data_IF_199229607108
#
_entry.id   IF_199229607108
#
_cell.length_a   1.000
_cell.length_b   1.000
_cell.length_c   1.000
_cell.angle_alpha   90.00
_cell.angle_beta   90.00
_cell.angle_gamma   90.00
#
_symmetry.space_group_name_H-M   'P 1'
#
loop_
_entity.id
_entity.type
_entity.pdbx_description
1 polymer ?
#
# COMPACT_ATOMS: atom_id res chain seq x y z
N UNK A 1 -44.70 63.92 -28.60
CA UNK A 1 -46.13 64.09 -27.77
C UNK A 1 -46.11 62.36 -26.34
N UNK A 2 -46.12 62.82 -25.71
CA UNK A 2 -47.62 63.03 -24.54
C UNK A 2 -47.58 61.26 -24.14
N UNK A 3 -46.86 60.98 -22.95
CA UNK A 3 -47.89 60.95 -21.80
C UNK A 3 -48.20 59.61 -21.27
N UNK A 4 -47.22 58.78 -20.04
CA UNK A 4 -48.75 58.28 -18.89
C UNK A 4 -49.46 57.49 -19.59
N UNK A 5 -49.44 56.45 -19.04
CA UNK A 5 -49.87 55.82 -17.06
C UNK A 5 -50.16 54.92 -16.77
N UNK A 6 -49.28 54.16 -15.39
CA UNK A 6 -49.59 53.19 -14.41
C UNK A 6 -50.70 52.52 -14.57
N UNK A 7 -50.98 51.41 -13.86
CA UNK A 7 -52.13 51.53 -13.03
C UNK A 7 -51.96 49.61 -12.73
N UNK A 8 -52.10 49.37 -11.55
CA UNK A 8 -51.68 48.19 -10.22
C UNK A 8 -52.57 47.32 -10.14
N UNK A 9 -52.39 46.00 -9.68
CA UNK A 9 -53.33 45.16 -8.80
C UNK A 9 -53.62 43.84 -9.83
N UNK A 10 -54.09 42.76 -9.20
CA UNK A 10 -53.65 41.85 -8.14
C UNK A 10 -52.81 40.45 -8.63
N UNK A 11 -52.46 40.03 -8.04
CA UNK A 11 -52.60 38.68 -7.19
C UNK A 11 -52.92 37.25 -7.55
N UNK A 12 -52.38 36.38 -7.79
CA UNK A 12 -52.63 34.97 -7.41
C UNK A 12 -51.03 34.09 -7.47
N UNK A 13 -50.27 34.23 -6.32
CA UNK A 13 -49.58 33.10 -6.17
C UNK A 13 -50.32 31.48 -6.11
N UNK A 14 -49.25 30.71 -7.47
CA UNK A 14 -49.48 29.46 -6.96
C UNK A 14 -47.72 28.93 -7.00
N UNK A 15 -47.06 29.08 -5.69
CA UNK A 15 -45.87 28.34 -5.60
C UNK A 15 -46.40 27.19 -5.10
N UNK A 16 -46.22 26.08 -6.74
CA UNK A 16 -45.73 24.70 -6.22
C UNK A 16 -44.88 24.17 -5.82
N UNK A 17 -45.08 24.47 -4.23
CA UNK A 17 -44.26 23.30 -3.11
C UNK A 17 -44.07 22.08 -3.13
N UNK A 18 -42.64 21.62 -4.56
CA UNK A 18 -42.55 20.39 -4.48
C UNK A 18 -41.52 20.53 -3.25
N UNK A 19 -42.23 19.56 -1.82
CA UNK A 19 -40.87 19.30 -0.67
C UNK A 19 -40.47 17.90 -1.65
N UNK A 20 -39.82 17.82 -2.22
CA UNK A 20 -38.86 17.24 -2.44
C UNK A 20 -37.57 17.12 -0.91
N UNK A 21 -38.67 16.13 -0.13
CA UNK A 21 -38.21 14.67 1.11
C UNK A 21 -36.41 14.65 0.51
N UNK A 22 -35.69 15.35 0.23
CA UNK A 22 -34.10 14.07 0.00
C UNK A 22 -34.01 13.51 1.19
N UNK A 23 -34.63 12.22 1.99
CA UNK A 23 -34.48 11.57 2.13
C UNK A 23 -32.40 11.14 2.25
N UNK A 24 -31.69 11.31 3.14
CA UNK A 24 -31.03 11.12 2.89
C UNK A 24 -30.25 9.94 2.43
N UNK A 25 -29.68 9.75 1.75
CA UNK A 25 -29.24 7.94 1.28
C UNK A 25 -28.33 8.36 2.44
N UNK A 26 -28.91 7.09 3.35
CA UNK A 26 -27.30 6.46 4.22
C UNK A 26 -26.78 5.76 3.20
N UNK A 27 -25.62 6.50 2.54
CA UNK A 27 -24.31 6.16 2.04
C UNK A 27 -23.91 5.40 3.42
N UNK A 28 -23.23 4.46 3.16
CA UNK A 28 -22.35 3.56 3.61
C UNK A 28 -21.48 4.52 3.24
N UNK A 29 -20.61 5.01 4.60
CA UNK A 29 -19.54 5.81 4.92
C UNK A 29 -18.21 4.40 3.91
N UNK A 30 -18.16 5.38 2.79
CA UNK A 30 -16.93 4.40 2.09
C UNK A 30 -15.92 5.14 3.00
N UNK A 31 -14.98 3.85 3.89
CA UNK A 31 -13.87 4.04 4.92
C UNK A 31 -13.27 4.77 4.33
N UNK A 32 -12.85 5.96 4.67
CA UNK A 32 -11.89 6.31 4.07
C UNK A 32 -10.34 5.36 3.74
N UNK A 33 -9.94 5.38 2.42
CA UNK A 33 -8.99 3.63 2.52
C UNK A 33 -7.39 4.64 3.23
N UNK A 34 -6.96 4.08 3.53
CA UNK A 34 -6.07 4.36 4.71
C UNK A 34 -4.82 5.01 3.70
N UNK A 35 -4.11 5.88 4.30
CA UNK A 35 -2.92 6.89 3.83
C UNK A 35 -2.15 5.90 3.59
N UNK A 36 -1.22 5.68 2.46
CA UNK A 36 -0.24 5.08 1.82
C UNK A 36 0.93 5.87 2.04
N UNK A 37 1.58 5.35 2.23
CA UNK A 37 3.17 5.40 2.48
C UNK A 37 4.07 5.96 1.01
N UNK A 38 4.80 7.42 1.63
CA UNK A 38 5.37 7.80 0.57
C UNK A 38 6.62 7.39 0.01
N UNK A 39 7.16 6.63 -0.81
CA UNK A 39 8.49 6.20 -1.22
C UNK A 39 9.65 6.16 -0.24
N UNK A 40 9.52 8.01 -0.06
CA UNK A 40 10.44 8.36 1.20
C UNK A 40 10.29 8.05 2.36
N UNK A 41 9.35 8.30 3.12
CA UNK A 41 8.89 7.17 4.53
C UNK A 41 8.92 6.22 4.44
N UNK A 42 8.93 5.11 3.53
CA UNK A 42 9.39 3.69 3.17
C UNK A 42 10.82 3.89 3.66
N UNK A 43 12.00 4.35 2.88
CA UNK A 43 13.67 4.72 3.37
C UNK A 43 13.84 4.85 4.75
N UNK A 44 12.74 6.31 4.99
CA UNK A 44 13.56 6.75 6.09
C UNK A 44 12.82 5.22 7.40
N UNK A 45 11.77 4.83 7.50
CA UNK A 45 11.58 2.87 8.64
C UNK A 45 12.35 2.44 8.32
N UNK A 46 12.86 1.86 6.33
CA UNK A 46 13.62 0.97 6.04
C UNK A 46 15.55 1.07 6.89
N UNK A 47 16.08 2.50 6.51
CA UNK A 47 16.96 2.99 7.08
C UNK A 47 17.16 2.66 8.81
N UNK A 48 15.88 3.22 9.70
CA UNK A 48 15.85 2.95 10.99
C UNK A 48 15.84 1.55 11.37
N UNK A 49 15.30 0.98 10.57
CA UNK A 49 15.29 -0.55 10.85
C UNK A 49 16.67 -0.90 10.97
N UNK A 50 17.39 -0.40 9.71
CA UNK A 50 18.70 -0.97 9.68
C UNK A 50 19.62 -0.25 10.99
N UNK A 51 19.61 0.71 11.59
CA UNK A 51 20.42 1.50 12.61
C UNK A 51 19.17 0.49 13.59
N UNK A 52 18.98 0.06 13.99
CA UNK A 52 18.09 -0.39 15.10
C UNK A 52 18.93 -2.25 15.20
N UNK A 53 18.97 -2.54 14.07
CA UNK A 53 19.97 -3.94 13.91
C UNK A 53 21.51 -3.26 14.47
N UNK A 54 21.94 -2.26 13.97
CA UNK A 54 23.21 -2.18 14.82
C UNK A 54 23.27 -1.60 16.46
N UNK A 55 22.12 -1.51 16.78
CA UNK A 55 21.69 -0.96 18.08
C UNK A 55 21.90 0.34 18.25
N UNK A 56 21.66 1.18 16.97
CA UNK A 56 21.56 2.39 16.91
C UNK A 56 20.62 3.31 17.19
N UNK A 57 20.52 4.65 17.85
CA UNK A 57 19.03 5.64 17.83
C UNK A 57 18.55 5.71 16.47
N UNK A 58 17.23 5.63 16.49
CA UNK A 58 16.51 5.93 15.00
C UNK A 58 16.58 7.70 14.83
N UNK A 59 16.34 8.20 13.62
CA UNK A 59 16.22 9.31 12.28
C UNK A 59 15.17 9.83 12.52
N UNK A 60 14.62 11.28 12.76
CA UNK A 60 13.94 11.74 13.20
C UNK A 60 13.73 12.03 11.46
N UNK A 61 12.56 12.32 10.86
CA UNK A 61 12.48 13.06 9.51
C UNK A 61 12.13 14.80 9.85
N UNK A 62 13.29 15.13 9.06
CA UNK A 62 13.37 16.27 8.73
C UNK A 62 12.74 17.37 7.61
N UNK A 63 12.11 18.06 7.19
CA UNK A 63 11.38 18.26 5.97
C UNK A 63 12.65 19.97 5.44
N UNK A 64 13.22 19.90 5.90
CA UNK A 64 14.25 20.86 5.49
C UNK A 64 15.45 19.87 4.72
N UNK A 65 15.62 19.02 5.31
CA UNK A 65 16.45 17.56 4.87
C UNK A 65 15.74 17.00 3.48
N UNK A 66 14.09 16.97 3.45
CA UNK A 66 13.44 16.09 2.72
C UNK A 66 13.65 17.34 1.18
N UNK A 67 13.21 18.46 1.67
CA UNK A 67 13.49 19.49 0.87
C UNK A 67 14.68 19.77 -0.06
N UNK A 68 15.68 19.84 0.35
CA UNK A 68 17.15 19.60 0.04
C UNK A 68 17.21 18.67 -0.98
N UNK A 69 17.09 16.85 -0.51
CA UNK A 69 17.03 15.82 -1.08
C UNK A 69 16.16 15.74 -2.42
N UNK A 70 15.12 16.53 -2.08
CA UNK A 70 14.02 15.87 -3.59
C UNK A 70 14.62 16.96 -4.40
N UNK A 71 14.58 18.19 -4.09
CA UNK A 71 15.31 19.11 -5.23
C UNK A 71 16.42 18.44 -6.06
N UNK A 72 17.43 17.76 -5.60
CA UNK A 72 18.60 17.25 -5.89
C UNK A 72 18.14 16.16 -6.61
N UNK A 73 17.30 15.53 -6.06
CA UNK A 73 16.65 13.92 -6.99
C UNK A 73 16.46 14.68 -8.61
N UNK A 74 15.99 15.80 -8.58
CA UNK A 74 15.22 16.38 -9.80
C UNK A 74 16.37 16.98 -10.81
N UNK A 75 17.11 17.66 -9.59
CA UNK A 75 18.41 17.96 -10.10
C UNK A 75 18.92 17.00 -11.26
N UNK A 76 19.35 15.94 -10.29
CA UNK A 76 20.32 14.90 -11.03
C UNK A 76 19.55 14.40 -12.45
N UNK A 77 18.05 14.14 -11.73
CA UNK A 77 17.28 13.62 -13.29
C UNK A 77 17.37 14.64 -14.37
N UNK A 78 16.91 16.11 -14.25
CA UNK A 78 16.90 17.06 -15.52
C UNK A 78 17.95 17.19 -16.14
N UNK A 79 19.24 17.15 -15.09
CA UNK A 79 20.76 17.44 -15.83
C UNK A 79 21.64 16.31 -16.06
N UNK A 80 20.57 15.12 -16.41
CA UNK A 80 21.58 13.91 -16.71
C UNK A 80 22.50 13.66 -16.31
N UNK A 81 23.22 13.26 -14.79
CA UNK A 81 24.08 13.34 -14.07
C UNK A 81 23.66 12.13 -12.85
N UNK A 82 24.36 11.82 -12.13
CA UNK A 82 24.93 10.77 -11.51
C UNK A 82 26.33 11.23 -10.31
N UNK A 83 26.08 12.33 -9.51
CA UNK A 83 27.58 12.78 -9.13
C UNK A 83 26.80 14.03 -7.24
N UNK A 84 27.78 13.82 -6.35
CA UNK A 84 26.98 14.34 -5.17
C UNK A 84 27.51 15.94 -5.31
N UNK A 85 28.06 16.86 -6.20
CA UNK A 85 28.60 18.09 -6.55
C UNK A 85 27.82 18.26 -7.46
N UNK A 86 27.10 19.07 -7.90
CA UNK A 86 26.36 19.49 -8.95
C UNK A 86 27.48 20.04 -9.91
N UNK A 87 27.26 19.86 -11.33
CA UNK A 87 28.60 19.51 -12.33
C UNK A 87 28.30 21.31 -12.71
N UNK A 88 26.78 21.93 -13.33
CA UNK A 88 26.43 23.07 -13.53
C UNK A 88 26.44 24.43 -12.47
N UNK A 89 26.71 23.70 -11.33
CA UNK A 89 26.40 25.11 -10.20
C UNK A 89 27.42 25.11 -9.11
N UNK A 90 28.26 23.85 -9.13
CA UNK A 90 29.57 23.34 -8.21
C UNK A 90 28.66 23.17 -6.32
N UNK A 91 27.67 23.29 -6.55
CA UNK A 91 26.71 23.30 -4.90
C UNK A 91 27.37 21.48 -4.54
N UNK A 92 27.30 22.01 -3.48
CA UNK A 92 27.64 20.29 -2.67
C UNK A 92 26.46 19.95 -1.73
N UNK A 93 26.67 18.53 -1.11
CA UNK A 93 25.25 18.55 -0.59
C UNK A 93 24.98 19.57 0.86
N UNK A 94 26.37 20.13 1.51
CA UNK A 94 26.86 21.14 2.49
C UNK A 94 25.32 22.36 1.84
N UNK A 95 26.23 22.52 1.25
CA UNK A 95 25.19 23.69 0.30
C UNK A 95 23.76 23.84 0.09
N UNK A 96 23.47 22.64 -0.35
CA UNK A 96 21.99 22.59 -0.70
C UNK A 96 21.23 22.23 0.64
N UNK A 97 21.84 21.66 1.89
CA UNK A 97 20.99 21.38 3.34
C UNK A 97 21.22 22.76 3.52
N UNK A 98 22.28 23.71 3.57
CA UNK A 98 22.14 25.04 4.47
C UNK A 98 21.15 26.43 3.54
N UNK A 99 21.27 25.74 1.68
CA UNK A 99 20.27 26.77 1.53
C UNK A 99 18.88 25.88 1.52
N UNK A 100 18.13 24.84 1.90
CA UNK A 100 16.90 24.60 2.30
C UNK A 100 16.89 25.06 4.09
N UNK A 101 17.60 25.85 4.56
CA UNK A 101 17.55 26.51 5.63
C UNK A 101 17.74 25.69 6.86
N UNK A 102 18.60 24.60 7.07
CA UNK A 102 18.36 23.42 7.86
C UNK A 102 19.74 23.95 8.46
N UNK A 103 19.75 24.14 9.91
CA UNK A 103 20.87 24.18 10.76
C UNK A 103 21.70 23.05 11.19
N UNK A 104 23.18 23.33 10.96
CA UNK A 104 23.39 21.72 11.47
C UNK A 104 24.69 22.11 12.09
N UNK A 105 25.17 20.78 12.73
CA UNK A 105 26.60 20.87 13.25
C UNK A 105 27.45 19.61 12.66
N UNK A 106 26.47 19.23 11.59
CA UNK A 106 27.28 17.72 10.85
C UNK A 106 25.99 17.37 10.30
N UNK A 107 26.58 17.02 8.64
CA UNK A 107 25.32 16.43 7.51
C UNK A 107 26.40 15.89 7.15
N UNK A 108 25.52 14.70 5.96
CA UNK A 108 25.85 13.87 5.15
C UNK A 108 24.95 13.57 3.70
N UNK A 109 25.53 12.66 2.94
CA UNK A 109 24.75 12.20 1.89
C UNK A 109 25.24 11.32 1.25
N UNK A 110 23.58 10.45 1.14
CA UNK A 110 23.62 9.27 0.51
C UNK A 110 23.20 9.29 -0.91
N UNK A 111 23.31 9.43 -2.14
CA UNK A 111 22.79 9.44 -3.61
C UNK A 111 22.52 7.95 -3.90
N UNK A 112 21.79 7.59 -5.27
CA UNK A 112 21.48 6.55 -6.11
C UNK A 112 20.50 6.12 -7.16
N UNK A 113 21.34 5.76 -8.31
CA UNK A 113 20.19 5.76 -9.30
C UNK A 113 20.14 4.52 -9.87
N UNK A 114 18.68 4.43 -10.82
CA UNK A 114 18.57 3.08 -10.99
C UNK A 114 17.64 2.14 -10.04
N UNK A 115 17.91 1.43 -8.77
CA UNK A 115 17.05 1.05 -8.24
C UNK A 115 15.67 1.53 -8.20
N UNK A 116 14.48 0.50 -8.39
CA UNK A 116 13.50 1.22 -8.60
C UNK A 116 12.36 1.33 -7.01
N UNK A 117 12.86 0.61 -6.28
CA UNK A 117 11.98 0.76 -4.80
C UNK A 117 13.38 1.21 -3.69
N UNK A 118 11.78 1.68 -2.91
CA UNK A 118 12.84 1.96 -1.35
C UNK A 118 13.78 1.18 -0.44
N UNK A 119 12.96 -0.69 -0.22
CA UNK A 119 13.67 -1.47 -0.51
C UNK A 119 15.12 -1.64 -1.08
N UNK A 120 14.93 -2.09 -2.27
CA UNK A 120 16.28 -2.35 -3.31
C UNK A 120 17.31 -1.41 -2.79
N UNK A 121 16.43 -0.04 -2.75
CA UNK A 121 17.46 1.25 -2.51
C UNK A 121 18.62 1.50 -1.34
N UNK A 122 18.05 1.20 -0.38
CA UNK A 122 18.50 0.70 1.18
C UNK A 122 19.32 -0.27 1.13
N UNK A 123 19.38 -1.46 0.90
CA UNK A 123 20.11 -2.45 0.36
C UNK A 123 21.11 -2.19 -0.42
N UNK A 124 21.24 -1.02 -1.05
CA UNK A 124 22.18 -0.99 -2.79
C UNK A 124 23.12 0.24 -1.45
N UNK A 125 22.34 0.37 -0.78
CA UNK A 125 23.10 1.47 0.35
C UNK A 125 24.37 1.07 1.37
N UNK A 126 23.36 0.04 2.06
CA UNK A 126 23.77 -0.95 3.08
C UNK A 126 25.13 -1.46 2.21
N UNK A 127 24.88 -2.45 1.27
CA UNK A 127 26.55 -2.60 0.62
C UNK A 127 27.08 -2.02 0.38
N UNK A 128 27.18 -0.81 -0.21
CA UNK A 128 28.27 0.02 -0.08
C UNK A 128 28.75 0.43 1.02
N UNK A 129 29.99 0.45 1.18
CA UNK A 129 30.94 0.79 2.62
C UNK A 129 30.59 2.23 2.56
N UNK A 130 30.66 2.63 1.82
CA UNK A 130 30.83 4.13 1.66
C UNK A 130 28.92 5.21 2.29
N UNK A 131 28.03 4.23 1.86
CA UNK A 131 26.83 4.80 2.19
C UNK A 131 26.52 4.30 3.65
N UNK A 132 26.63 3.09 3.75
CA UNK A 132 26.50 1.93 5.08
C UNK A 132 27.13 3.33 6.05
N UNK A 133 28.35 3.86 5.97
CA UNK A 133 29.03 4.73 7.24
C UNK A 133 28.15 5.78 7.42
N UNK A 134 27.51 6.65 6.26
CA UNK A 134 26.61 7.47 6.80
C UNK A 134 25.40 7.19 7.26
N UNK A 135 24.91 5.79 6.90
CA UNK A 135 23.28 5.28 7.57
C UNK A 135 23.81 4.99 8.70
N UNK A 136 24.94 4.24 9.14
CA UNK A 136 25.35 3.68 10.69
C UNK A 136 26.19 5.20 11.52
N UNK A 137 26.14 6.18 11.04
CA UNK A 137 27.03 7.51 12.16
C UNK A 137 26.16 7.47 13.03
N UNK A 138 26.56 7.19 14.20
CA UNK A 138 25.85 7.86 15.44
C UNK A 138 26.11 9.23 15.67
N UNK A 139 26.16 10.04 14.54
CA UNK A 139 26.49 11.47 15.05
C UNK A 139 24.81 11.83 14.14
N UNK A 140 24.15 11.19 13.22
CA UNK A 140 23.03 11.67 12.83
C UNK A 140 21.92 11.27 13.68
N UNK A 141 20.99 12.53 13.48
CA UNK A 141 19.74 12.03 14.20
C UNK A 141 18.52 12.90 13.60
N UNK A 142 18.86 13.66 12.26
CA UNK A 142 17.75 13.30 11.33
C UNK A 142 17.69 13.36 10.19
N UNK A 143 16.86 12.74 9.16
CA UNK A 143 16.72 12.27 7.97
C UNK A 143 15.91 13.16 6.94
N UNK A 144 16.17 13.14 5.75
CA UNK A 144 15.16 13.50 4.68
C UNK A 144 15.83 12.91 3.87
N UNK A 145 14.85 12.51 2.53
CA UNK A 145 14.55 11.59 1.69
C UNK A 145 14.25 12.05 0.34
N UNK A 146 14.67 12.53 -0.41
CA UNK A 146 13.93 12.81 -2.04
C UNK A 146 13.92 11.58 -3.24
N UNK A 147 12.77 11.50 -3.88
CA UNK A 147 12.68 10.22 -4.69
C UNK A 147 12.30 11.43 -6.09
N UNK A 148 12.64 10.84 -7.08
CA UNK A 148 12.30 11.21 -8.35
C UNK A 148 12.03 10.22 -9.77
N UNK A 149 11.62 10.22 -10.01
CA UNK A 149 11.12 8.82 -11.39
C UNK A 149 11.05 9.89 -12.55
N UNK A 150 12.08 9.72 -13.83
CA UNK A 150 12.29 10.38 -14.99
C UNK A 150 11.08 9.26 -15.67
N UNK A 151 9.33 9.87 -16.49
CA UNK A 151 9.18 8.91 -17.39
C UNK A 151 9.96 9.14 -18.85
N UNK A 152 10.73 10.00 -18.85
CA UNK A 152 10.98 10.50 -20.27
C UNK A 152 12.41 10.01 -20.66
N UNK A 153 13.10 9.17 -19.35
CA UNK A 153 14.34 8.59 -19.93
C UNK A 153 14.47 7.36 -20.33
N UNK A 154 13.90 7.49 -21.88
CA UNK A 154 13.86 5.99 -22.23
C UNK A 154 15.23 5.62 -22.94
N UNK A 155 16.13 4.43 -22.81
CA UNK A 155 17.05 3.76 -23.26
C UNK A 155 16.90 3.66 -24.73
N UNK A 156 17.54 3.57 -25.94
CA UNK A 156 19.22 4.38 -25.73
C UNK A 156 19.32 6.13 -25.41
N UNK A 157 18.27 7.06 -25.66
CA UNK A 157 18.56 8.33 -25.74
C UNK A 157 19.09 8.99 -24.77
N UNK A 158 19.31 8.63 -23.85
CA UNK A 158 20.02 8.88 -22.51
C UNK A 158 21.42 8.91 -22.05
N UNK A 159 22.29 9.80 -21.36
CA UNK A 159 23.92 9.45 -21.29
C UNK A 159 23.97 9.18 -19.99
N UNK A 160 22.60 9.08 -19.34
CA UNK A 160 22.92 8.29 -18.24
C UNK A 160 21.34 7.39 -18.36
N UNK A 161 21.22 6.15 -18.41
CA UNK A 161 19.88 5.14 -18.21
C UNK A 161 18.91 5.22 -17.12
N UNK A 162 19.14 6.43 -16.03
CA UNK A 162 18.31 5.97 -14.76
C UNK A 162 17.29 6.72 -14.94
N UNK A 163 16.21 5.66 -14.90
CA UNK A 163 15.12 6.49 -14.24
C UNK A 163 14.49 6.73 -12.97
N UNK A 164 15.26 6.29 -12.37
CA UNK A 164 14.61 6.18 -10.74
C UNK A 164 15.67 7.09 -9.62
N UNK A 165 15.37 8.31 -9.33
CA UNK A 165 16.65 9.23 -8.38
C UNK A 165 16.76 8.95 -7.14
N UNK A 166 17.36 8.79 -5.89
CA UNK A 166 16.85 8.68 -4.49
C UNK A 166 18.12 9.66 -4.17
N UNK A 167 17.49 10.37 -3.13
CA UNK A 167 18.68 11.17 -2.17
C UNK A 167 18.20 11.12 -1.23
N UNK A 168 19.12 10.84 -0.12
CA UNK A 168 19.41 10.65 1.51
C UNK A 168 20.25 11.41 2.49
N UNK A 169 19.73 12.57 2.99
CA UNK A 169 20.49 13.67 3.44
C UNK A 169 20.13 13.36 5.24
N UNK A 170 21.46 13.38 5.73
CA UNK A 170 21.37 13.26 6.95
C UNK A 170 21.85 14.44 7.99
N UNK A 171 21.78 14.69 8.61
CA UNK A 171 21.69 15.97 9.96
C UNK A 171 21.68 15.74 11.16
N UNK A 172 22.15 16.69 11.63
CA UNK A 172 22.23 16.83 13.45
C UNK A 172 22.32 18.70 13.55
N UNK A 173 21.07 19.04 13.84
CA UNK A 173 21.45 20.02 14.71
C UNK A 173 21.21 19.94 16.57
N UNK A 174 21.91 20.93 16.64
CA UNK A 174 22.68 21.26 17.74
C UNK A 174 21.45 21.65 18.96
N UNK A 175 20.67 22.06 18.54
CA UNK A 175 19.56 22.77 19.02
C UNK A 175 18.22 22.08 19.14
N UNK A 176 18.59 21.12 18.27
CA UNK A 176 16.98 20.25 18.40
C UNK A 176 17.15 18.59 18.97
N UNK A 177 16.06 18.37 19.89
CA UNK A 177 16.25 17.49 20.59
C UNK A 177 15.21 16.41 20.07
N UNK A 178 15.23 15.75 19.20
CA UNK A 178 14.44 14.78 17.54
C UNK A 178 13.21 13.48 18.93
N UNK A 179 11.68 14.07 19.19
CA UNK A 179 11.07 12.63 19.26
C UNK A 179 10.84 11.83 18.20
N UNK A 180 10.80 10.22 18.26
CA UNK A 180 10.61 9.54 17.42
C UNK A 180 9.23 8.60 18.14
N UNK A 181 8.60 8.47 17.36
CA UNK A 181 7.86 7.47 17.69
C UNK A 181 7.38 6.14 16.30
N UNK A 182 7.72 4.91 16.93
CA UNK A 182 8.21 2.99 16.39
C UNK A 182 9.02 3.27 15.30
N UNK A 183 10.21 3.90 15.15
CA UNK A 183 11.27 4.27 14.56
C UNK A 183 11.20 5.03 13.33
N UNK A 184 10.22 6.21 13.69
CA UNK A 184 9.68 6.95 12.33
C UNK A 184 8.35 5.89 11.28
N UNK A 185 7.89 5.11 11.66
CA UNK A 185 6.68 4.39 11.10
C UNK A 185 5.73 5.57 11.07
N UNK A 186 5.75 5.44 9.34
CA UNK A 186 4.40 6.49 9.06
C UNK A 186 2.92 6.20 9.58
N UNK A 187 2.67 4.88 9.82
CA UNK A 187 1.51 4.16 11.08
C UNK A 187 1.77 3.18 11.93
N UNK A 188 0.68 2.42 12.66
CA UNK A 188 0.72 1.84 13.45
C UNK A 188 -0.58 0.91 13.93
N UNK A 189 -0.74 -0.38 13.90
CA UNK A 189 -2.07 -0.81 14.34
C UNK A 189 -2.16 -0.91 15.78
N UNK A 190 -1.44 -0.87 16.60
CA UNK A 190 -0.73 -1.22 18.06
C UNK A 190 -0.84 0.34 19.04
N UNK A 191 -1.68 0.49 20.07
CA UNK A 191 -1.66 1.52 20.30
C UNK A 191 -0.87 1.96 21.53
N UNK A 192 -0.24 0.69 21.69
CA UNK A 192 1.02 0.61 22.47
C UNK A 192 2.14 1.12 21.67
N UNK A 193 3.25 2.04 21.38
CA UNK A 193 3.87 2.29 20.89
C UNK A 193 5.42 2.69 21.79
N UNK A 194 6.59 2.81 21.03
CA UNK A 194 7.74 3.07 21.67
C UNK A 194 8.09 4.00 21.20
N UNK A 195 8.30 5.33 22.26
CA UNK A 195 9.05 6.45 21.83
C UNK A 195 10.68 6.19 22.17
N UNK A 196 11.35 6.79 21.05
CA UNK A 196 12.94 7.13 21.30
C UNK A 196 12.93 9.31 21.50
N UNK A 197 13.73 9.62 22.42
CA UNK A 197 14.11 10.69 22.64
C UNK A 197 15.74 10.99 23.00
N UNK A 198 15.86 12.01 22.22
CA UNK A 198 16.96 12.42 22.17
C UNK A 198 17.16 13.49 23.16
N UNK A 199 18.50 13.64 23.83
CA UNK A 199 18.59 14.74 25.02
C UNK A 199 19.29 14.26 25.87
N UNK A 200 19.62 13.27 26.00
CA UNK A 200 20.71 12.43 27.47
C UNK A 200 21.21 13.26 27.98
N UNK A 201 22.44 14.12 27.41
CA UNK A 201 23.17 14.74 27.62
C UNK A 201 22.83 15.96 28.19
N UNK A 202 21.40 16.28 27.80
CA UNK A 202 20.66 17.66 28.57
C UNK A 202 19.55 17.44 29.25
N UNK A 203 18.30 17.05 28.76
CA UNK A 203 17.77 16.77 29.87
C UNK A 203 17.73 16.33 31.37
N UNK A 204 16.90 16.63 32.43
CA UNK A 204 17.08 15.76 33.46
C UNK A 204 15.43 15.73 33.62
N UNK A 205 14.60 16.27 33.09
CA UNK A 205 13.39 16.08 33.13
C UNK A 205 12.49 15.72 32.21
N UNK A 206 11.33 15.10 31.75
CA UNK A 206 10.65 15.18 30.41
C UNK A 206 8.99 15.25 31.07
N UNK A 207 8.06 15.82 30.17
CA UNK A 207 6.84 15.48 30.21
C UNK A 207 5.96 15.29 28.67
N UNK A 208 5.08 14.36 28.85
CA UNK A 208 4.13 14.20 27.51
C UNK A 208 3.10 13.95 27.39
N UNK A 209 2.33 14.51 26.34
CA UNK A 209 1.09 14.39 26.19
C UNK A 209 0.60 13.82 24.64
N UNK A 210 -0.62 13.40 24.68
CA UNK A 210 -1.04 13.03 22.82
C UNK A 210 -2.10 13.99 22.64
N UNK A 211 -2.14 14.40 21.10
CA UNK A 211 -2.51 15.32 20.66
C UNK A 211 -2.60 16.77 21.55
N UNK A 212 -3.99 17.35 21.80
CA UNK A 212 -4.42 18.52 22.26
C UNK A 212 -4.19 18.10 24.13
N UNK A 213 -3.98 17.26 24.66
CA UNK A 213 -4.29 16.69 26.54
C UNK A 213 -3.63 17.36 26.76
N UNK A 214 -4.11 17.38 28.30
CA UNK A 214 -3.17 18.40 28.98
C UNK A 214 -1.14 16.95 29.44
N UNK A 215 -0.53 17.94 29.40
CA UNK A 215 0.81 17.05 29.90
C UNK A 215 0.21 16.72 31.21
N UNK A 216 1.64 14.86 30.97
CA UNK A 216 1.85 14.86 32.30
C UNK A 216 2.22 15.54 32.94
N UNK A 217 2.51 15.22 34.48
CA UNK A 217 3.59 15.58 35.34
C UNK A 217 4.92 15.51 34.72
N UNK A 218 5.97 16.59 35.70
CA UNK A 218 7.10 16.22 34.86
C UNK A 218 7.84 14.99 35.67
N UNK A 219 8.44 13.94 35.24
CA UNK A 219 9.30 13.15 35.39
C UNK A 219 10.68 12.97 34.95
N UNK A 220 11.36 12.33 36.08
CA UNK A 220 12.66 11.72 35.17
C UNK A 220 12.92 11.53 33.15
N UNK A 221 13.89 12.15 32.81
CA UNK A 221 14.32 12.02 31.68
C UNK A 221 14.68 10.59 31.21
N UNK A 222 13.82 9.89 30.14
CA UNK A 222 14.11 8.88 29.87
C UNK A 222 14.29 8.78 28.33
N UNK A 223 15.29 8.48 27.49
CA UNK A 223 15.65 8.44 26.26
C UNK A 223 14.43 7.18 25.74
N UNK A 224 14.04 6.40 26.46
CA UNK A 224 13.12 5.26 25.11
C UNK A 224 12.05 5.07 26.48
N UNK A 225 10.78 5.11 26.23
CA UNK A 225 9.60 4.94 27.00
C UNK A 225 8.19 4.04 26.10
N UNK A 226 7.81 3.22 26.32
CA UNK A 226 6.56 2.54 26.14
C UNK A 226 5.15 3.80 26.09
N UNK A 227 4.39 4.09 25.18
CA UNK A 227 3.91 4.93 24.94
C UNK A 227 2.48 4.65 24.67
N UNK A 228 1.48 4.76 25.15
CA UNK A 228 -0.44 4.53 24.39
C UNK A 228 -0.64 6.03 24.23
N UNK A 229 -1.20 5.77 22.79
CA UNK A 229 -2.19 6.08 21.98
C UNK A 229 -3.23 6.41 21.86
N UNK A 230 -4.87 7.34 21.78
CA UNK A 230 -6.13 7.03 21.41
C UNK A 230 -6.09 5.91 20.53
N UNK A 231 -6.94 5.09 20.74
CA UNK A 231 -6.95 3.61 19.82
C UNK A 231 -8.21 4.57 18.79
N UNK A 232 -8.68 5.67 18.83
CA UNK A 232 -9.37 5.98 17.41
C UNK A 232 -8.38 5.88 16.19
N UNK A 233 -9.07 5.78 14.79
CA UNK A 233 -8.58 5.94 13.89
C UNK A 233 -8.08 7.21 13.60
N UNK A 234 -7.22 7.69 12.86
CA UNK A 234 -6.62 8.48 12.59
C UNK A 234 -5.05 9.38 13.18
N UNK A 235 -4.65 10.53 12.39
CA UNK A 235 -3.14 10.66 13.05
C UNK A 235 -3.46 11.22 14.50
N UNK A 236 -2.23 10.24 15.27
CA UNK A 236 -2.29 10.99 16.41
C UNK A 236 -1.05 12.01 17.10
N UNK A 237 -0.24 13.02 17.45
CA UNK A 237 0.64 13.28 17.75
C UNK A 237 1.08 13.26 19.21
N UNK A 238 2.49 12.60 19.06
CA UNK A 238 3.44 12.81 20.57
C UNK A 238 3.79 14.30 20.82
N UNK A 239 3.88 14.87 22.16
CA UNK A 239 4.47 16.30 21.90
C UNK A 239 5.62 15.66 23.56
N UNK A 240 6.47 16.25 23.34
CA UNK A 240 7.24 16.21 25.01
C UNK A 240 7.91 17.68 25.11
N UNK A 241 7.43 17.61 26.62
CA UNK A 241 8.77 18.86 27.15
C UNK A 241 9.80 18.13 27.53
N UNK A 242 11.20 18.86 27.27
CA UNK A 242 12.10 18.54 28.03
C UNK A 242 12.80 19.31 29.11
N UNK A 243 13.23 19.69 30.27
CA UNK A 243 13.88 20.44 30.97
C UNK A 243 14.70 20.35 31.87
N UNK A 244 16.34 21.30 31.89
CA UNK A 244 17.26 20.69 31.59
C UNK A 244 17.53 21.13 33.42
N UNK A 245 18.76 21.37 34.29
CA UNK A 245 19.37 21.49 35.34
C UNK A 245 18.99 23.12 35.87
N UNK A 246 19.16 23.63 34.76
CA UNK A 246 18.96 25.04 34.88
C UNK A 246 17.66 25.61 34.83
N UNK A 247 16.56 24.76 34.63
CA UNK A 247 15.15 24.88 34.22
C UNK A 247 14.67 25.49 32.82
N UNK A 248 16.09 25.36 32.06
CA UNK A 248 15.09 25.49 30.36
C UNK A 248 14.49 24.45 29.74
N UNK A 249 13.47 24.89 28.59
CA UNK A 249 12.91 24.03 28.31
C UNK A 249 12.70 24.10 26.77
N UNK A 250 12.74 22.94 26.16
CA UNK A 250 12.44 22.44 24.79
C UNK A 250 11.27 21.77 24.60
N UNK A 251 10.67 21.79 23.13
CA UNK A 251 9.66 20.59 23.10
C UNK A 251 10.77 20.15 21.37
N UNK A 252 9.93 19.14 21.56
CA UNK A 252 9.95 18.12 20.48
C UNK A 252 8.16 17.62 20.19
N UNK A 253 7.98 16.84 18.60
CA UNK A 253 6.54 16.38 18.68
C UNK A 253 7.13 15.50 17.60
N UNK A 254 6.37 14.43 17.21
CA UNK A 254 6.20 13.24 16.67
C UNK A 254 4.85 12.82 16.23
N UNK A 255 4.89 12.53 14.86
CA UNK A 255 3.31 12.31 14.80
C UNK A 255 3.19 10.63 14.23
N UNK A 256 1.58 10.26 14.05
CA UNK A 256 2.25 8.69 13.89
C UNK A 256 0.45 8.25 13.22
N UNK A 257 0.01 7.82 12.23
CA UNK A 257 -1.55 7.11 11.83
C UNK A 257 -1.58 6.19 12.65
N UNK A 258 -2.66 6.14 13.37
CA UNK A 258 -3.07 5.43 14.06
C UNK A 258 -3.93 4.08 12.85
N UNK A 259 -4.16 2.54 12.52
CA UNK A 259 -4.63 2.22 11.62
C UNK A 259 -5.31 1.19 12.28
N UNK A 260 -6.63 1.82 12.85
CA UNK A 260 -7.59 0.82 13.55
C UNK A 260 -7.70 -0.56 12.29
N UNK A 261 -7.69 -1.69 13.48
CA UNK A 261 -7.78 -3.05 12.59
C UNK A 261 -8.59 -3.04 11.51
N UNK A 262 -9.00 -2.94 10.02
CA UNK A 262 -9.95 -3.16 9.68
C UNK A 262 -11.12 -4.44 10.64
N UNK A 263 -12.18 -4.44 10.57
CA UNK A 263 -12.89 -4.97 11.71
C UNK A 263 -12.51 -6.64 10.71
N UNK A 264 -12.07 -7.57 11.20
CA UNK A 264 -11.84 -8.69 11.13
C UNK A 264 -13.37 -9.05 10.73
N UNK A 265 -13.98 -9.43 9.41
CA UNK A 265 -15.13 -10.08 8.74
C UNK A 265 -15.20 -10.94 9.68
N UNK A 266 -16.36 -10.50 10.89
CA UNK A 266 -17.07 -11.03 12.20
C UNK A 266 -17.76 -12.09 11.14
N UNK A 267 -17.66 -13.57 11.56
CA UNK A 267 -17.59 -14.86 10.92
C UNK A 267 -19.12 -14.56 11.37
N UNK A 268 -20.02 -13.92 10.30
CA UNK A 268 -21.36 -14.06 10.01
C UNK A 268 -21.90 -15.38 11.28
N UNK A 269 -22.86 -14.91 12.20
CA UNK A 269 -23.38 -15.86 12.84
C UNK A 269 -23.87 -17.02 11.71
N UNK A 270 -23.34 -17.59 12.04
CA UNK A 270 -23.74 -18.91 11.32
C UNK A 270 -25.22 -19.19 11.68
N UNK A 271 -26.57 -19.07 11.08
CA UNK A 271 -27.98 -19.09 12.18
C UNK A 271 -27.88 -20.67 12.03
N UNK A 272 -28.29 -20.68 13.41
CA UNK A 272 -28.46 -22.24 13.68
C UNK A 272 -29.92 -22.60 12.79
N UNK A 273 -29.78 -23.40 12.67
CA UNK A 273 -30.63 -24.36 11.44
C UNK A 273 -32.15 -24.55 12.29
N UNK A 274 -33.03 -23.66 11.88
CA UNK A 274 -34.00 -23.89 12.33
C UNK A 274 -34.79 -24.63 11.54
N UNK A 275 -35.80 -26.04 11.92
CA UNK A 275 -36.16 -26.64 11.83
C UNK A 275 -37.47 -26.22 10.34
N UNK A 276 -37.55 -26.60 8.80
CA UNK A 276 -38.23 -26.84 8.20
C UNK A 276 -40.21 -26.75 8.74
N UNK A 277 -40.81 -25.85 8.48
CA UNK A 277 -42.16 -26.03 8.21
C UNK A 277 -42.47 -27.15 7.62
N UNK A 278 -43.32 -28.21 7.63
CA UNK A 278 -44.30 -29.17 6.45
C UNK A 278 -45.02 -28.49 5.67
N UNK A 279 -44.63 -28.60 4.69
CA UNK A 279 -45.05 -28.82 3.15
C UNK A 279 -46.52 -27.46 3.13
N UNK A 280 -46.22 -27.02 1.70
CA UNK A 280 -46.37 -27.45 0.49
C UNK A 280 -46.41 -26.30 -0.83
N UNK A 281 -46.45 -26.03 -2.12
CA UNK A 281 -46.32 -27.24 -3.01
C UNK A 281 -45.70 -27.07 -4.54
N UNK A 282 -45.80 -27.95 -4.89
CA UNK A 282 -44.18 -28.39 -6.22
C UNK A 282 -44.83 -27.41 -7.19
N UNK A 283 -43.87 -27.11 -7.30
CA UNK A 283 -43.36 -25.97 -8.92
C UNK A 283 -41.77 -25.34 -8.65
N UNK A 284 -40.79 -26.10 -9.73
CA UNK A 284 -39.02 -25.98 -9.81
C UNK A 284 -38.74 -26.78 -8.92
N UNK A 285 -38.22 -27.88 -9.26
CA UNK A 285 -37.30 -29.09 -8.66
C UNK A 285 -36.11 -28.64 -8.16
N UNK A 286 -35.44 -27.32 -8.69
CA UNK A 286 -34.19 -27.14 -7.97
C UNK A 286 -34.14 -26.10 -6.94
N UNK A 287 -35.28 -24.80 -7.05
CA UNK A 287 -34.71 -24.17 -5.53
C UNK A 287 -36.04 -23.85 -4.72
N UNK A 288 -36.12 -24.09 -3.69
CA UNK A 288 -37.16 -23.25 -2.87
C UNK A 288 -36.96 -21.82 -2.09
N UNK A 289 -38.44 -21.25 -2.35
CA UNK A 289 -38.16 -20.20 -2.39
C UNK A 289 -39.52 -20.04 -0.59
N UNK A 290 -39.09 -19.28 -0.07
CA UNK A 290 -39.76 -19.12 1.07
C UNK A 290 -39.82 -17.26 1.80
N UNK A 291 -41.30 -16.89 1.84
CA UNK A 291 -41.46 -15.68 2.36
C UNK A 291 -42.01 -15.41 3.87
N UNK A 292 -41.34 -14.69 4.56
CA UNK A 292 -41.51 -14.05 5.67
C UNK A 292 -41.85 -13.16 6.20
N UNK A 293 -42.49 -12.28 7.05
CA UNK A 293 -42.53 -10.72 7.49
C UNK A 293 -43.20 -10.55 8.67
N UNK A 294 -42.10 -9.99 9.96
CA UNK A 294 -42.40 -9.86 10.68
C UNK A 294 -42.28 -8.55 11.12
N UNK A 295 -42.76 -7.71 12.02
CA UNK A 295 -43.90 -8.66 12.92
C UNK A 295 -44.94 -8.88 11.97
N UNK A 296 -45.92 -10.24 12.15
CA UNK A 296 -47.36 -10.03 11.56
C UNK A 296 -48.43 -11.19 12.60
N UNK A 297 -49.38 -10.33 12.79
CA UNK A 297 -50.21 -9.24 12.41
C UNK A 297 -49.18 -7.77 12.49
N UNK A 298 -49.36 -6.90 11.24
CA UNK A 298 -48.52 -5.56 10.95
C UNK A 298 -49.50 -4.26 11.79
N UNK A 299 -49.67 -3.05 11.54
CA UNK A 299 -49.90 -1.82 11.52
C UNK A 299 -49.76 -0.97 10.76
N UNK A 300 -50.58 -0.20 10.65
CA UNK A 300 -50.33 1.06 9.45
C UNK A 300 -49.24 1.98 9.64
N UNK A 301 -48.02 1.84 9.21
CA UNK A 301 -46.91 3.29 9.47
C UNK A 301 -45.61 2.29 10.47
N UNK A 302 -46.06 1.33 10.74
CA UNK A 302 -44.76 0.21 11.13
C UNK A 302 -43.80 0.03 10.21
N UNK A 303 -42.57 -0.08 10.40
CA UNK A 303 -41.48 -0.72 9.66
C UNK A 303 -41.78 -2.64 9.78
N UNK A 304 -41.80 -2.74 8.59
CA UNK A 304 -41.48 -4.90 8.71
C UNK A 304 -40.48 -4.93 8.25
N UNK A 305 -39.96 -6.30 8.46
CA UNK A 305 -38.92 -6.61 7.95
C UNK A 305 -39.44 -8.26 6.99
N UNK A 306 -38.68 -7.86 5.41
CA UNK A 306 -39.28 -9.03 4.76
C UNK A 306 -38.64 -9.53 4.32
N UNK A 307 -38.25 -11.39 5.13
CA UNK A 307 -37.39 -11.93 4.70
C UNK A 307 -37.19 -13.28 3.16
N UNK A 308 -36.53 -13.32 2.42
CA UNK A 308 -37.26 -13.98 1.34
C UNK A 308 -35.89 -15.17 1.61
N UNK A 309 -36.11 -16.18 1.87
CA UNK A 309 -35.06 -17.32 2.03
C UNK A 309 -35.56 -18.40 0.64
N UNK A 310 -34.07 -18.39 -0.57
CA UNK A 310 -33.85 -19.41 -1.37
C UNK A 310 -33.37 -20.40 -0.80
N UNK A 311 -33.14 -21.70 -1.10
CA UNK A 311 -32.76 -23.22 -0.63
C UNK A 311 -32.82 -23.84 -1.90
N UNK A 312 -31.29 -23.82 -2.45
CA UNK A 312 -31.26 -24.66 -3.64
C UNK A 312 -31.43 -26.24 -2.73
N UNK A 313 -32.24 -26.84 -3.61
CA UNK A 313 -32.54 -28.31 -3.29
C UNK A 313 -32.17 -29.45 -4.02
N UNK A 314 -31.37 -28.93 -5.42
CA UNK A 314 -30.99 -30.25 -6.12
C UNK A 314 -29.19 -30.62 -5.79
N UNK A 315 -29.67 -31.67 -4.92
CA UNK A 315 -27.97 -32.42 -4.36
C UNK A 315 -27.27 -33.27 -5.64
N UNK A 316 -28.08 -33.18 -7.05
CA UNK A 316 -27.24 -33.29 -8.20
C UNK A 316 -27.00 -32.69 -9.05
N UNK A 317 -26.27 -31.38 -8.93
CA UNK A 317 -25.83 -30.71 -10.10
C UNK A 317 -25.78 -31.89 -10.69
N UNK A 318 -26.06 -32.25 -12.24
CA UNK A 318 -25.26 -33.00 -13.40
C UNK A 318 -24.42 -31.95 -13.28
N UNK A 319 -23.39 -32.26 -13.15
CA UNK A 319 -22.37 -31.38 -14.16
C UNK A 319 -21.79 -31.13 -15.56
N UNK A 320 -22.68 -30.26 -15.64
CA UNK A 320 -22.65 -30.00 -17.12
C UNK A 320 -21.43 -30.59 -18.11
N UNK A 321 -20.90 -31.75 -18.78
CA UNK A 321 -19.86 -32.09 -19.20
C UNK A 321 -19.06 -30.82 -19.69
N UNK A 322 -18.20 -29.90 -19.03
CA UNK A 322 -17.55 -28.75 -19.43
C UNK A 322 -16.32 -29.12 -20.47
N UNK A 323 -15.80 -28.32 -21.47
CA UNK A 323 -14.66 -28.29 -22.06
C UNK A 323 -13.68 -28.83 -20.58
N UNK A 324 -12.49 -29.30 -20.95
CA UNK A 324 -11.26 -29.25 -20.54
C UNK A 324 -10.97 -27.47 -20.31
N UNK A 325 -10.17 -27.89 -19.27
CA UNK A 325 -9.11 -26.05 -19.01
C UNK A 325 -7.88 -26.68 -19.16
N UNK A 326 -7.03 -26.23 -20.02
CA UNK A 326 -5.37 -25.68 -19.89
C UNK A 326 -5.33 -23.74 -19.91
N UNK A 327 -4.81 -24.34 -18.83
CA UNK A 327 -4.74 -22.91 -18.05
C UNK A 327 -2.66 -22.47 -17.86
N UNK A 328 -2.39 -21.43 -18.36
CA UNK A 328 -1.36 -20.93 -17.48
C UNK A 328 -1.58 -19.63 -16.68
N UNK A 329 -1.17 -20.08 -15.64
CA UNK A 329 -1.14 -18.94 -14.90
C UNK A 329 0.42 -18.47 -15.02
N UNK A 330 0.25 -17.53 -15.32
CA UNK A 330 1.43 -15.91 -15.27
C UNK A 330 1.61 -15.74 -14.35
N UNK A 331 2.74 -15.41 -13.49
CA UNK A 331 2.43 -14.67 -11.78
C UNK A 331 4.02 -13.48 -12.01
N UNK A 332 3.73 -13.04 -11.85
CA UNK A 332 4.54 -11.41 -11.18
C UNK A 332 5.25 -11.50 -9.98
N UNK A 333 6.70 -11.58 -10.09
CA UNK A 333 7.42 -11.68 -9.10
C UNK A 333 8.74 -10.43 -8.67
N UNK A 334 8.38 -9.36 -9.47
CA UNK A 334 8.87 -8.38 -9.36
C UNK A 334 9.06 -7.82 -8.14
N UNK A 335 10.20 -6.71 -7.73
CA UNK A 335 10.17 -6.41 -6.58
C UNK A 335 8.90 -5.93 -6.01
N UNK A 336 8.04 -4.96 -6.53
CA UNK A 336 6.79 -4.63 -6.04
C UNK A 336 5.30 -5.20 -5.74
N UNK A 337 6.01 -6.62 -5.73
CA UNK A 337 5.42 -7.65 -5.17
C UNK A 337 5.82 -7.99 -4.02
N UNK A 338 6.93 -7.61 -3.33
CA UNK A 338 7.70 -7.78 -1.93
C UNK A 338 6.49 -6.86 -1.21
N UNK A 339 7.39 -7.23 0.32
CA UNK A 339 6.68 -6.53 1.53
C UNK A 339 6.51 -5.11 1.63
N UNK A 340 5.75 -4.21 1.46
CA UNK A 340 5.48 -3.08 1.55
C UNK A 340 5.76 -2.81 2.99
N UNK A 341 6.61 -1.39 3.24
CA UNK A 341 6.09 -0.80 4.90
C UNK A 341 5.16 -1.14 5.66
N UNK A 342 4.02 -1.65 5.01
CA UNK A 342 2.64 -1.56 5.74
C UNK A 342 2.61 -3.13 6.18
N UNK A 343 3.27 -4.18 5.76
CA UNK A 343 3.44 -5.50 5.76
C UNK A 343 4.52 -6.00 6.80
N UNK A 344 5.77 -5.06 6.82
CA UNK A 344 6.41 -5.13 7.69
C UNK A 344 6.04 -4.20 9.24
N UNK A 345 4.81 -3.59 9.35
CA UNK A 345 4.45 -2.99 10.16
C UNK A 345 2.82 -4.17 10.60
N UNK A 346 2.91 -4.96 10.16
CA UNK A 346 1.97 -6.38 10.16
C UNK A 346 0.16 -5.31 9.99
N UNK A 347 0.43 -4.34 9.12
CA UNK A 347 -0.99 -3.60 8.98
C UNK A 347 -1.04 -3.73 6.90
N UNK A 348 -0.88 -4.44 6.36
CA UNK A 348 -1.31 -5.31 5.42
C UNK A 348 -0.64 -6.54 5.38
N UNK A 349 -1.42 -7.45 4.06
CA UNK A 349 -0.44 -8.50 3.96
C UNK A 349 0.19 -8.08 2.49
N UNK A 350 1.45 -9.54 3.16
CA UNK A 350 1.95 -9.83 1.57
C UNK A 350 1.34 -10.17 0.63
N UNK A 351 1.82 -9.05 -0.99
CA UNK A 351 1.13 -9.25 -1.93
C UNK A 351 1.77 -10.28 -3.02
N UNK A 352 3.25 -10.79 -2.81
CA UNK A 352 3.19 -11.97 -3.27
C UNK A 352 2.64 -13.66 -2.48
N UNK A 353 2.62 -13.27 -1.38
CA UNK A 353 1.90 -14.50 -0.77
C UNK A 353 0.47 -14.44 -1.04
N UNK A 354 -0.08 -13.66 -0.74
CA UNK A 354 -1.39 -13.34 -1.63
C UNK A 354 -1.53 -13.89 -3.08
N UNK A 355 -0.94 -13.28 -3.54
CA UNK A 355 -0.75 -14.12 -5.09
C UNK A 355 -0.52 -15.55 -5.53
N UNK A 356 0.63 -16.16 -4.53
CA UNK A 356 0.81 -17.18 -3.92
C UNK A 356 -0.29 -18.27 -3.58
N UNK A 357 -1.10 -17.66 -2.44
CA UNK A 357 -2.39 -18.84 -2.10
C UNK A 357 -3.30 -18.25 -2.92
N UNK A 358 -4.09 -17.71 -3.50
CA UNK A 358 -4.63 -17.50 -4.54
C UNK A 358 -4.74 -18.13 -5.72
N UNK A 359 -3.21 -18.16 -6.22
CA UNK A 359 -2.71 -19.30 -7.35
C UNK A 359 -2.99 -20.59 -6.38
N UNK A 360 -2.59 -20.91 -5.58
CA UNK A 360 -2.86 -22.28 -5.11
C UNK A 360 -4.12 -23.04 -4.71
N UNK A 361 -4.74 -22.12 -4.48
CA UNK A 361 -6.20 -22.41 -4.34
C UNK A 361 -6.82 -22.32 -5.56
N UNK A 362 -6.75 -21.68 -6.44
CA UNK A 362 -6.91 -21.96 -8.05
C UNK A 362 -6.72 -23.38 -8.37
N UNK A 363 -5.31 -23.54 -8.06
CA UNK A 363 -5.15 -24.90 -8.70
C UNK A 363 -5.89 -25.87 -8.03
N UNK A 364 -6.05 -25.72 -6.75
CA UNK A 364 -7.09 -26.81 -5.82
C UNK A 364 -8.28 -26.82 -6.02
N UNK A 365 -8.76 -25.97 -7.11
CA UNK A 365 -10.28 -26.13 -7.53
C UNK A 365 -10.50 -26.66 -8.73
N UNK A 366 -9.47 -26.79 -9.47
CA UNK A 366 -9.48 -27.43 -11.01
C UNK A 366 -9.40 -28.81 -10.61
N UNK A 367 -9.87 -29.93 -11.85
CA UNK A 367 -9.62 -31.66 -11.92
C UNK A 367 -8.80 -31.69 -12.47
N UNK A 368 -7.69 -32.14 -11.95
CA UNK A 368 -6.35 -32.57 -12.96
C UNK A 368 -6.79 -34.04 -13.46
N UNK A 369 -7.85 -34.60 -13.31
CA UNK A 369 -7.95 -35.70 -14.46
C UNK A 369 -8.38 -35.23 -15.53
N UNK A 370 -9.09 -34.19 -16.18
CA UNK A 370 -9.73 -33.28 -17.05
C UNK A 370 -8.83 -31.91 -17.42
N UNK A 371 -8.48 -31.40 -16.51
CA UNK A 371 -7.69 -30.16 -16.97
C UNK A 371 -6.41 -30.10 -17.03
N UNK A 372 -5.14 -29.46 -17.27
CA UNK A 372 -4.26 -28.73 -17.21
C UNK A 372 -3.81 -27.57 -16.85
N UNK A 373 -2.32 -27.44 -16.25
CA UNK A 373 -2.33 -26.23 -15.76
C UNK A 373 -0.43 -26.30 -15.32
N UNK A 374 -0.08 -25.13 -16.20
CA UNK A 374 1.37 -24.30 -16.12
C UNK A 374 1.48 -23.00 -15.46
N UNK A 375 3.05 -22.81 -15.14
CA UNK A 375 3.25 -21.49 -14.38
C UNK A 375 4.46 -20.60 -15.02
N UNK A 376 3.73 -20.01 -15.62
CA UNK A 376 4.94 -19.06 -16.00
C UNK A 376 5.43 -17.87 -15.06
N UNK A 377 6.53 -17.52 -14.28
CA UNK A 377 6.73 -16.91 -13.64
C UNK A 377 7.73 -15.53 -14.46
N UNK A 378 7.73 -14.09 -13.97
CA UNK A 378 8.12 -13.07 -14.85
C UNK A 378 8.50 -12.22 -13.51
N UNK A 379 9.65 -11.18 -14.31
CA UNK A 379 9.84 -9.96 -13.48
C UNK A 379 10.54 -8.99 -14.71
N UNK A 380 11.80 -8.95 -15.12
CA UNK A 380 12.61 -8.16 -16.01
C UNK A 380 12.59 -9.30 -17.06
N UNK A 381 12.36 -10.93 -16.80
CA UNK A 381 12.05 -12.01 -18.04
C UNK A 381 11.31 -12.31 -17.27
N UNK A 382 11.10 -13.20 -18.45
CA UNK A 382 9.47 -14.58 -18.11
C UNK A 382 10.29 -15.93 -18.67
N UNK A 383 9.97 -16.30 -17.62
CA UNK A 383 10.21 -18.05 -17.35
C UNK A 383 9.41 -19.36 -17.01
N UNK A 384 9.34 -19.88 -17.77
CA UNK A 384 8.44 -21.23 -17.50
C UNK A 384 8.65 -21.96 -16.25
N UNK A 385 8.45 -22.07 -15.47
CA UNK A 385 8.68 -22.78 -14.13
C UNK A 385 7.53 -24.08 -14.06
N UNK A 386 6.93 -24.27 -14.88
CA UNK A 386 6.41 -25.77 -14.68
C UNK A 386 5.37 -25.93 -16.05
N UNK A 387 6.01 -26.79 -16.43
CA UNK A 387 5.28 -27.05 -18.56
C UNK A 387 3.54 -27.77 -17.95
N UNK A 388 3.00 -27.16 -18.90
CA UNK A 388 1.42 -27.71 -19.35
C UNK A 388 1.30 -28.76 -18.53
N UNK A 389 0.44 -29.57 -17.53
CA UNK A 389 0.40 -30.81 -17.22
C UNK A 389 -0.86 -30.77 -16.56
N UNK A 390 -1.11 -32.21 -15.80
CA UNK A 390 -2.10 -32.81 -14.40
C UNK A 390 -1.04 -32.52 -13.46
N UNK A 391 0.12 -32.15 -13.17
CA UNK A 391 1.32 -31.99 -12.28
C UNK A 391 0.74 -30.72 -11.30
N UNK A 392 -0.40 -30.61 -10.55
CA UNK A 392 -0.70 -29.71 -9.39
C UNK A 392 0.17 -29.67 -8.30
N UNK A 393 1.27 -30.74 -7.98
CA UNK A 393 1.77 -30.90 -6.51
C UNK A 393 3.30 -30.10 -7.49
N UNK A 394 3.48 -30.29 -8.53
CA UNK A 394 4.64 -29.41 -9.41
C UNK A 394 4.23 -27.99 -9.48
N UNK A 395 3.17 -27.68 -9.73
CA UNK A 395 2.51 -26.37 -9.99
C UNK A 395 2.66 -25.62 -9.08
N UNK A 396 2.21 -25.93 -7.63
CA UNK A 396 2.32 -25.44 -6.06
C UNK A 396 3.63 -25.37 -6.14
N UNK A 397 4.63 -26.35 -5.76
CA UNK A 397 6.22 -26.22 -5.29
C UNK A 397 6.39 -25.12 -6.17
N UNK A 398 6.45 -25.31 -7.25
CA UNK A 398 6.75 -23.71 -8.28
C UNK A 398 6.75 -22.29 -7.48
N UNK A 399 5.19 -22.65 -7.56
CA UNK A 399 4.54 -21.43 -6.74
C UNK A 399 4.84 -20.91 -5.58
N UNK A 400 5.24 -21.46 -4.84
CA UNK A 400 5.80 -21.61 -3.37
C UNK A 400 7.31 -21.38 -3.32
N UNK A 401 8.36 -21.57 -4.76
CA UNK A 401 9.54 -20.99 -4.45
C UNK A 401 9.90 -19.48 -5.13
N UNK A 402 8.83 -19.16 -5.95
CA UNK A 402 8.26 -18.17 -6.13
C UNK A 402 9.45 -16.93 -5.23
N UNK A 403 10.94 -16.40 -5.63
CA UNK A 403 10.96 -15.50 -5.03
C UNK A 403 10.98 -14.39 -5.23
N UNK A 404 10.96 -12.76 -4.87
CA UNK A 404 10.75 -11.56 -5.33
C UNK A 404 11.77 -10.45 -5.61
N UNK A 405 12.29 -10.46 -6.59
CA UNK A 405 13.48 -9.63 -7.74
C UNK A 405 12.52 -9.47 -9.06
N UNK A 406 13.97 -8.03 -9.59
CA UNK A 406 14.03 -7.42 -10.49
C UNK A 406 12.72 -5.99 -10.77
N UNK A 407 12.47 -6.21 -11.66
CA UNK A 407 11.42 -5.14 -12.73
C UNK A 407 10.25 -5.67 -13.01
N UNK A 408 9.20 -5.18 -13.91
CA UNK A 408 8.20 -5.77 -14.62
C UNK A 408 7.97 -5.65 -15.99
N UNK A 409 8.06 -6.79 -16.84
CA UNK A 409 7.76 -6.86 -18.17
C UNK A 409 6.21 -7.88 -18.20
N UNK A 410 5.59 -7.47 -18.06
CA UNK A 410 4.20 -8.28 -18.42
C UNK A 410 4.15 -8.90 -19.71
N UNK A 411 4.17 -8.39 -20.93
CA UNK A 411 4.35 -8.71 -22.51
C UNK A 411 5.27 -10.02 -22.18
N UNK A 412 6.39 -10.32 -21.56
CA UNK A 412 7.46 -11.05 -21.91
C UNK A 412 6.70 -12.30 -21.91
N UNK A 413 5.71 -12.27 -20.15
CA UNK A 413 5.27 -13.02 -19.64
C UNK A 413 4.01 -13.27 -20.08
N UNK A 414 3.09 -12.63 -20.86
CA UNK A 414 1.92 -12.65 -21.94
C UNK A 414 2.20 -14.17 -23.16
N UNK A 415 3.48 -13.60 -23.55
CA UNK A 415 4.04 -14.08 -24.63
C UNK A 415 4.72 -15.37 -24.35
N UNK A 416 5.40 -15.62 -23.49
CA UNK A 416 5.96 -17.07 -22.94
C UNK A 416 4.66 -17.78 -22.82
N UNK A 417 3.55 -17.35 -21.69
CA UNK A 417 2.17 -18.37 -21.41
C UNK A 417 1.51 -18.90 -23.43
N UNK A 418 1.33 -17.64 -24.22
CA UNK A 418 1.14 -17.95 -25.74
C UNK A 418 1.94 -19.02 -26.03
N UNK A 419 3.01 -19.07 -25.77
CA UNK A 419 3.90 -20.14 -26.90
C UNK A 419 3.77 -21.55 -26.08
N UNK A 420 3.55 -21.54 -24.87
CA UNK A 420 3.35 -22.92 -24.24
C UNK A 420 1.82 -22.98 -24.17
N UNK A 421 0.74 -22.39 -24.43
CA UNK A 421 -0.72 -22.90 -25.39
C UNK A 421 -0.22 -23.04 -26.38
N UNK A 422 0.49 -22.23 -27.16
CA UNK A 422 0.73 -22.51 -28.60
C UNK A 422 1.22 -24.13 -28.81
N UNK A 423 2.09 -24.40 -28.51
CA UNK A 423 3.27 -25.72 -28.36
C UNK A 423 2.38 -26.74 -27.85
N UNK A 424 1.64 -26.68 -26.66
CA UNK A 424 1.16 -27.90 -25.95
C UNK A 424 -0.39 -27.61 -25.67
N UNK A 425 -0.91 -26.75 -26.01
CA UNK A 425 -2.47 -26.76 -25.98
C UNK A 425 -3.43 -28.00 -26.66
N UNK A 426 -4.49 -28.20 -25.90
CA UNK A 426 -5.69 -29.10 -26.42
C UNK A 426 -6.50 -28.48 -27.33
N UNK A 427 -6.88 -28.53 -29.06
CA UNK A 427 -7.82 -27.33 -29.69
C UNK A 427 -9.09 -27.66 -28.51
N UNK A 428 -9.64 -29.17 -28.14
CA UNK A 428 -10.61 -29.38 -27.49
C UNK A 428 -10.85 -28.59 -26.38
N UNK A 429 -9.57 -27.89 -25.19
CA UNK A 429 -9.69 -27.68 -24.53
C UNK A 429 -10.05 -25.77 -24.30
N UNK A 430 -10.50 -25.61 -23.38
CA UNK A 430 -10.87 -24.13 -23.51
C UNK A 430 -9.38 -23.53 -23.00
N UNK A 431 -8.45 -22.88 -23.61
CA UNK A 431 -7.26 -21.99 -22.99
C UNK A 431 -7.39 -20.78 -22.91
N UNK A 432 -6.75 -20.50 -21.57
CA UNK A 432 -6.55 -19.36 -21.00
C UNK A 432 -5.01 -19.35 -20.06
N UNK A 433 -5.18 -17.87 -20.23
CA UNK A 433 -4.17 -17.01 -19.82
C UNK A 433 -4.52 -16.18 -18.58
N UNK A 434 -3.85 -16.94 -16.76
CA UNK A 434 -4.65 -15.91 -16.02
C UNK A 434 -3.29 -15.21 -15.43
N UNK A 435 -3.49 -13.81 -15.32
CA UNK A 435 -2.31 -12.94 -15.03
C UNK A 435 -2.66 -12.37 -13.54
N UNK A 436 -1.35 -12.82 -12.39
CA UNK A 436 -1.29 -12.19 -11.36
C UNK A 436 -0.13 -10.77 -11.29
N UNK A 437 -0.77 -9.80 -11.05
CA UNK A 437 0.63 -8.54 -11.17
C UNK A 437 -0.05 -7.24 -10.54
N UNK A 438 0.79 -6.81 -9.76
CA UNK A 438 1.15 -5.39 -9.46
C UNK A 438 1.62 -4.31 -10.28
N UNK A 439 2.45 -4.36 -11.16
CA UNK A 439 3.84 -3.59 -11.38
C UNK A 439 2.55 -2.93 -12.56
N UNK A 440 3.77 -1.67 -13.25
CA UNK A 440 3.49 -1.39 -14.64
C UNK A 440 4.32 -1.44 -15.53
N UNK A 441 4.07 -2.23 -16.82
CA UNK A 441 4.84 -2.04 -17.97
C UNK A 441 4.69 -1.34 -18.74
N UNK A 442 5.30 -1.28 -19.73
CA UNK A 442 4.73 -1.21 -21.16
C UNK A 442 3.44 -1.52 -21.13
N UNK A 443 2.55 -0.06 -21.61
CA UNK A 443 0.80 -0.73 -21.48
C UNK A 443 1.16 -1.30 -23.22
N UNK A 444 1.47 -0.52 -24.04
CA UNK A 444 1.23 -0.93 -25.40
C UNK A 444 2.11 -2.13 -25.72
N UNK A 445 3.02 -2.38 -25.44
CA UNK A 445 3.28 -3.63 -25.59
C UNK A 445 2.71 -5.17 -24.63
N UNK A 446 2.19 -4.70 -23.82
CA UNK A 446 1.53 -5.88 -23.02
C UNK A 446 -0.20 -6.02 -23.75
N UNK A 447 -0.77 -4.83 -24.31
CA UNK A 447 -1.75 -4.91 -24.83
C UNK A 447 -1.74 -5.36 -26.10
N UNK A 448 -0.74 -5.32 -27.08
CA UNK A 448 0.19 -5.79 -27.70
C UNK A 448 0.15 -7.70 -27.96
N UNK A 449 0.59 -8.35 -26.84
CA UNK A 449 0.87 -9.17 -26.58
C UNK A 449 -0.25 -9.78 -26.42
N UNK A 450 -1.75 -9.29 -25.14
CA UNK A 450 -3.02 -9.99 -25.13
C UNK A 450 -3.83 -9.90 -26.25
N UNK A 451 -3.41 -9.18 -27.24
CA UNK A 451 -4.37 -9.32 -28.34
C UNK A 451 -3.91 -10.18 -29.41
N UNK A 452 -2.85 -10.41 -29.75
CA UNK A 452 -2.42 -11.52 -29.84
C UNK A 452 -2.78 -13.52 -29.56
N UNK A 453 -2.57 -13.13 -27.86
CA UNK A 453 -3.18 -14.21 -27.59
C UNK A 453 -4.49 -14.47 -27.65
N UNK A 454 -5.18 -13.60 -27.62
CA UNK A 454 -6.95 -13.47 -28.58
C UNK A 454 -7.10 -13.58 -29.34
N UNK A 455 -6.26 -13.22 -30.01
CA UNK A 455 -6.52 -13.46 -31.85
C UNK A 455 -6.25 -14.90 -32.19
N UNK A 456 -5.67 -15.75 -31.17
CA UNK A 456 -5.63 -17.18 -31.03
C UNK A 456 -6.87 -18.28 -30.48
N UNK A 457 -7.79 -17.09 -29.92
CA UNK A 457 -9.09 -18.16 -29.21
C UNK A 457 -8.96 -18.62 -28.28
N UNK A 458 -7.67 -17.89 -27.15
CA UNK A 458 -7.03 -18.17 -26.01
C UNK A 458 -8.12 -16.96 -25.34
N UNK A 459 -8.16 -17.37 -23.71
CA UNK A 459 -9.18 -16.20 -22.98
C UNK A 459 -8.02 -15.62 -21.72
#
# INVERSE_FOLDING_TARGET
>A
MKQRTKFIRALYFLAFLFLLISRPSTGWAQGSTPPSPSPAQEVIYLTNLERAKAGLPPLKENEQLNQAAQAYAQAMAAGDFFDHTNPVTGDTPADRISAAGYKWSWVAENIGAGPDSPAEIVQGWMNSPGHRKNILDPQAREIGVGYFFDETDVFPQADTPYRHYWVQNFGTNPDVFPLIINQEAFATGVAQTMLYLYGQDWATEMRLRNDALDFTPWQSFQSQLAWTLPPDEGEHTVSVELRNAAGEVKTASDTIYFLAALPTPSPQPVGTPTPPPASLPAGDENIRLQKQVSPNPVETGELVTVTLQLEAISTSCKQQARNPLDVVLVMDHSDSMGDTILTLLGLAQSKIDNAKKAATAFVDKMDMNLDRVALVAFNDEASLRQPLGSDAAGVKTAIDRLDVDGGTEIDAGLQAAYQELAAHGRPEATQIILILSDGQSDPEAAIQAAEAAKGAGIR
#
